data_IF_455540906835
#
_entry.id   IF_455540906835
#
_cell.length_a   1.000
_cell.length_b   1.000
_cell.length_c   1.000
_cell.angle_alpha   90.00
_cell.angle_beta   90.00
_cell.angle_gamma   90.00
#
_symmetry.space_group_name_H-M   'P 1'
#
loop_
_entity.id
_entity.type
_entity.pdbx_description
1 polymer ?
#
# COMPACT_ATOMS: atom_id res chain seq x y z
N UNK A 1 -4.82 -38.00 -6.35
CA UNK A 1 -3.27 -38.35 -5.16
C UNK A 1 -2.87 -36.37 -5.16
N UNK A 2 -3.46 -35.64 -3.86
CA UNK A 2 -2.66 -34.53 -4.29
C UNK A 2 -1.63 -34.15 -3.44
N UNK A 3 -0.54 -33.63 -3.72
CA UNK A 3 0.96 -33.51 -2.85
C UNK A 3 0.17 -32.14 -2.14
N UNK A 4 -0.24 -32.18 -1.18
CA UNK A 4 0.00 -31.09 -0.36
C UNK A 4 1.16 -30.20 0.26
N UNK A 5 2.04 -29.77 -0.73
CA UNK A 5 3.27 -29.58 0.32
C UNK A 5 2.84 -28.29 1.18
N UNK A 6 2.79 -28.41 2.74
CA UNK A 6 3.06 -27.40 3.95
C UNK A 6 4.22 -27.22 3.62
N UNK A 7 4.72 -25.76 2.99
CA UNK A 7 5.60 -24.38 2.93
C UNK A 7 5.86 -24.24 4.89
N UNK A 8 6.39 -25.01 5.90
CA UNK A 8 6.56 -24.02 6.95
C UNK A 8 7.77 -23.44 6.78
N UNK A 9 7.07 -21.90 6.88
CA UNK A 9 8.07 -20.26 6.70
C UNK A 9 9.16 -21.05 7.64
N UNK A 10 9.96 -21.00 7.70
CA UNK A 10 11.66 -21.05 8.55
C UNK A 10 12.04 -19.84 8.94
N UNK A 11 10.92 -18.59 9.37
CA UNK A 11 12.00 -17.29 10.19
C UNK A 11 13.35 -17.79 10.39
N UNK A 12 14.20 -17.65 10.03
CA UNK A 12 15.83 -17.62 11.04
C UNK A 12 15.77 -16.18 11.79
N UNK A 13 14.97 -16.57 12.99
CA UNK A 13 15.22 -15.98 14.14
C UNK A 13 16.54 -16.16 14.77
N UNK A 14 16.78 -15.24 15.04
CA UNK A 14 18.89 -15.20 16.03
C UNK A 14 18.15 -16.15 16.71
N UNK A 15 19.16 -17.28 16.87
CA UNK A 15 18.94 -18.11 18.73
C UNK A 15 18.60 -16.79 20.17
N UNK A 16 18.95 -15.51 20.01
CA UNK A 16 18.86 -15.23 20.89
C UNK A 16 17.45 -14.33 21.50
N UNK A 17 16.54 -14.43 20.09
CA UNK A 17 15.41 -13.82 20.14
C UNK A 17 14.40 -14.78 20.46
N UNK A 18 14.51 -16.12 20.29
CA UNK A 18 14.18 -17.55 21.03
C UNK A 18 14.83 -17.55 22.34
N UNK A 19 15.70 -16.96 22.72
CA UNK A 19 16.08 -17.42 23.84
C UNK A 19 15.00 -15.98 24.43
N UNK A 20 14.95 -15.20 24.10
CA UNK A 20 14.20 -13.58 24.90
C UNK A 20 12.79 -14.43 24.52
N UNK A 21 12.30 -15.36 23.96
CA UNK A 21 10.85 -15.50 23.94
C UNK A 21 10.80 -16.63 24.85
N UNK A 22 11.56 -17.31 24.97
CA UNK A 22 11.52 -18.79 26.63
C UNK A 22 11.55 -17.95 27.63
N UNK A 23 12.51 -16.93 27.78
CA UNK A 23 12.59 -16.00 28.96
C UNK A 23 11.41 -15.73 29.47
N UNK A 24 10.78 -15.10 28.69
CA UNK A 24 9.67 -14.02 28.92
C UNK A 24 8.37 -15.51 29.12
N UNK A 25 8.39 -16.70 28.72
CA UNK A 25 7.36 -17.51 28.97
C UNK A 25 7.83 -18.01 30.17
N UNK A 26 9.23 -18.37 30.40
CA UNK A 26 9.84 -19.02 32.30
C UNK A 26 9.17 -17.41 32.93
N UNK A 27 9.22 -16.37 32.22
CA UNK A 27 8.93 -15.37 33.50
C UNK A 27 7.67 -15.26 34.04
N UNK A 28 6.55 -15.74 33.23
CA UNK A 28 5.36 -15.84 33.15
C UNK A 28 4.97 -17.39 33.85
N UNK A 29 5.56 -17.94 34.15
CA UNK A 29 5.52 -19.79 34.88
C UNK A 29 5.85 -19.00 36.02
N UNK A 30 6.73 -18.32 36.39
CA UNK A 30 7.16 -17.47 37.52
C UNK A 30 6.29 -16.68 38.56
N UNK A 31 5.97 -16.48 37.73
CA UNK A 31 4.63 -14.83 38.07
C UNK A 31 3.59 -15.69 38.88
N UNK A 32 2.92 -16.93 37.81
CA UNK A 32 2.23 -17.64 38.26
C UNK A 32 2.30 -18.38 39.45
N UNK A 33 3.71 -18.84 40.09
CA UNK A 33 4.35 -19.78 40.82
C UNK A 33 3.97 -18.74 41.67
N UNK A 34 4.75 -17.39 41.88
CA UNK A 34 4.48 -16.17 43.00
C UNK A 34 2.70 -15.78 43.18
N UNK A 35 2.43 -15.95 42.16
CA UNK A 35 0.72 -15.86 42.62
C UNK A 35 0.55 -16.74 43.64
N UNK A 36 0.42 -18.11 43.54
CA UNK A 36 0.12 -18.78 44.05
C UNK A 36 1.20 -19.66 45.26
N UNK A 37 2.28 -18.33 45.68
CA UNK A 37 3.03 -18.74 46.55
C UNK A 37 2.55 -19.31 48.39
N UNK A 38 1.40 -19.04 48.65
CA UNK A 38 0.60 -19.76 49.48
C UNK A 38 0.29 -21.10 49.60
N UNK A 39 -0.68 -21.50 49.09
CA UNK A 39 -0.70 -22.89 48.64
C UNK A 39 0.71 -23.91 48.28
N UNK A 40 1.31 -23.03 47.45
CA UNK A 40 2.84 -24.09 47.01
C UNK A 40 4.08 -24.08 48.32
N UNK A 41 3.56 -23.19 49.38
CA UNK A 41 4.24 -22.85 50.75
C UNK A 41 6.02 -22.47 50.39
N UNK A 42 5.78 -21.60 49.29
CA UNK A 42 7.26 -20.40 48.67
C UNK A 42 6.48 -19.62 49.82
N UNK A 43 6.53 -18.91 50.67
CA UNK A 43 6.39 -17.93 51.20
C UNK A 43 8.06 -17.61 51.26
N UNK A 44 8.87 -18.23 51.90
CA UNK A 44 9.95 -18.04 52.32
C UNK A 44 10.80 -17.69 51.34
N UNK A 45 10.73 -17.85 49.89
CA UNK A 45 11.39 -17.51 49.07
C UNK A 45 10.98 -16.08 48.37
N UNK A 46 9.68 -15.44 49.05
CA UNK A 46 9.22 -14.57 48.27
C UNK A 46 9.81 -12.97 47.47
N UNK A 47 10.83 -12.77 48.54
CA UNK A 47 11.82 -11.89 48.09
C UNK A 47 12.71 -12.22 46.74
N UNK A 48 13.29 -13.21 47.09
CA UNK A 48 13.88 -13.90 45.67
C UNK A 48 13.71 -14.16 44.65
N UNK A 49 11.98 -14.58 44.52
CA UNK A 49 11.39 -14.83 43.71
C UNK A 49 11.02 -13.33 42.92
N UNK A 50 10.52 -12.39 43.30
CA UNK A 50 10.80 -10.96 43.11
C UNK A 50 11.59 -10.08 42.44
N UNK A 51 12.81 -10.76 42.75
CA UNK A 51 14.25 -9.93 42.70
C UNK A 51 14.61 -11.03 41.12
N UNK A 52 14.05 -12.23 40.95
CA UNK A 52 14.26 -13.22 40.15
C UNK A 52 13.14 -12.73 38.27
N UNK A 53 11.86 -12.50 39.02
CA UNK A 53 10.85 -11.94 37.95
C UNK A 53 11.90 -10.38 38.08
N UNK A 54 12.05 -9.55 38.13
CA UNK A 54 12.52 -8.14 37.95
C UNK A 54 13.99 -8.60 36.86
N UNK A 55 14.80 -9.36 37.18
CA UNK A 55 15.87 -9.78 36.73
C UNK A 55 15.26 -10.16 35.25
N UNK A 56 14.63 -11.36 35.32
CA UNK A 56 14.33 -11.90 34.13
C UNK A 56 12.93 -10.90 33.03
N UNK A 57 12.48 -9.74 33.36
CA UNK A 57 11.96 -8.62 32.94
C UNK A 57 12.70 -8.18 32.07
N UNK A 58 13.85 -7.42 32.78
CA UNK A 58 15.35 -6.92 31.95
C UNK A 58 15.99 -7.73 31.23
N UNK A 59 16.11 -8.90 31.33
CA UNK A 59 17.09 -9.76 30.56
C UNK A 59 16.20 -9.83 29.26
N UNK A 60 14.93 -10.21 29.34
CA UNK A 60 14.25 -10.77 27.85
C UNK A 60 14.04 -9.61 27.21
N UNK A 61 13.75 -8.28 27.62
CA UNK A 61 13.29 -6.69 27.25
C UNK A 61 14.91 -6.43 26.25
N UNK A 62 15.59 -6.60 27.07
CA UNK A 62 17.33 -6.36 26.35
C UNK A 62 17.71 -7.51 25.46
N UNK A 63 17.09 -8.62 25.50
CA UNK A 63 17.48 -9.79 24.31
C UNK A 63 16.94 -9.65 23.06
N UNK A 64 15.87 -8.89 23.54
CA UNK A 64 14.78 -8.40 22.20
C UNK A 64 15.32 -7.37 21.44
N UNK A 65 15.89 -6.55 22.20
CA UNK A 65 16.85 -5.43 21.20
C UNK A 65 17.16 -5.90 19.98
N UNK A 66 16.61 -4.62 19.01
CA UNK A 66 17.11 -4.91 17.63
C UNK A 66 16.22 -5.96 16.94
N UNK A 67 15.15 -6.70 17.53
CA UNK A 67 14.48 -8.20 16.34
C UNK A 67 14.42 -7.10 15.28
N UNK A 68 13.98 -5.86 14.86
CA UNK A 68 13.63 -5.17 13.76
C UNK A 68 14.94 -4.45 13.22
N UNK A 69 15.64 -3.96 13.62
CA UNK A 69 16.43 -3.07 12.91
C UNK A 69 17.88 -2.70 13.40
N UNK A 70 18.30 -3.52 14.09
CA UNK A 70 19.70 -4.07 14.82
C UNK A 70 19.53 -3.18 16.24
N UNK A 71 20.81 -3.99 16.77
CA UNK A 71 20.80 -3.14 18.40
C UNK A 71 21.62 -1.99 17.80
N UNK A 72 20.55 -0.86 18.51
CA UNK A 72 20.82 0.63 18.65
C UNK A 72 20.66 0.76 20.30
N UNK A 73 21.93 2.18 20.30
CA UNK A 73 21.77 2.05 21.60
C UNK A 73 19.83 3.10 22.10
N UNK A 74 19.53 3.62 21.35
CA UNK A 74 18.31 4.07 21.34
C UNK A 74 17.08 2.77 21.95
N UNK A 75 17.47 1.75 21.01
CA UNK A 75 16.84 0.24 21.31
C UNK A 75 16.98 -0.44 22.64
N UNK A 76 18.41 0.19 23.18
CA UNK A 76 18.63 -0.48 24.57
C UNK A 76 17.95 0.42 25.95
N UNK A 77 18.12 1.63 25.52
CA UNK A 77 17.19 2.76 26.04
C UNK A 77 15.85 2.52 26.32
N UNK A 78 15.07 2.21 25.19
CA UNK A 78 13.72 2.17 25.29
C UNK A 78 13.74 0.65 25.48
N UNK A 79 14.36 -0.42 25.65
CA UNK A 79 14.11 -1.90 26.51
C UNK A 79 14.61 -1.49 28.28
N UNK A 80 15.12 -0.73 28.45
CA UNK A 80 15.76 -0.90 29.70
C UNK A 80 14.39 0.43 30.46
N UNK A 81 13.62 1.00 29.64
CA UNK A 81 12.45 1.97 30.47
C UNK A 81 11.64 0.97 30.35
N UNK A 82 11.26 0.29 29.28
CA UNK A 82 9.93 -0.96 29.31
C UNK A 82 10.50 -2.15 30.35
N UNK A 83 11.41 -2.35 30.55
CA UNK A 83 11.93 -2.90 31.71
C UNK A 83 11.58 -2.56 33.29
N UNK A 84 11.86 -1.15 33.49
CA UNK A 84 11.33 -0.30 34.32
C UNK A 84 10.10 -0.05 34.72
N UNK A 85 9.19 -0.48 33.51
CA UNK A 85 8.01 0.22 33.33
C UNK A 85 7.32 -1.22 33.65
N UNK A 86 7.58 -2.17 33.08
CA UNK A 86 6.74 -3.50 34.08
C UNK A 86 7.17 -4.16 35.52
N UNK A 87 8.35 -3.34 35.65
CA UNK A 87 8.90 -3.58 37.04
C UNK A 87 7.99 -2.51 38.47
N UNK A 88 7.66 -1.32 37.47
CA UNK A 88 6.67 -0.56 38.36
C UNK A 88 6.30 -0.61 38.77
N UNK A 89 4.99 -1.50 37.41
CA UNK A 89 3.71 -2.18 37.59
C UNK A 89 3.55 -3.26 38.37
N UNK A 90 4.73 -4.14 38.44
CA UNK A 90 5.08 -5.39 38.93
C UNK A 90 4.55 -5.12 41.05
N UNK A 91 5.51 -4.57 41.04
CA UNK A 91 6.12 -4.14 42.21
C UNK A 91 4.89 -3.23 42.67
N UNK A 92 3.80 -2.31 42.31
CA UNK A 92 2.67 -1.54 42.43
C UNK A 92 1.26 -2.39 43.48
N UNK A 93 1.26 -3.46 42.20
CA UNK A 93 0.45 -4.73 42.38
C UNK A 93 0.73 -5.17 43.49
N UNK A 94 1.94 -5.90 43.09
CA UNK A 94 2.90 -6.59 44.18
C UNK A 94 2.41 -6.54 45.74
N UNK A 95 2.61 -5.00 46.12
CA UNK A 95 1.96 -4.75 47.94
C UNK A 95 0.48 -5.45 47.98
N UNK A 96 -0.39 -5.41 47.12
CA UNK A 96 -1.60 -5.91 47.42
C UNK A 96 -1.40 -7.27 47.46
N UNK A 97 0.04 -7.93 47.38
CA UNK A 97 0.07 -9.40 47.62
C UNK A 97 1.05 -10.43 48.29
N UNK A 98 1.25 -9.46 49.25
CA UNK A 98 2.30 -9.71 50.23
C UNK A 98 3.88 -9.58 49.89
N UNK A 99 3.97 -8.59 49.21
CA UNK A 99 5.10 -8.26 49.18
C UNK A 99 5.56 -7.13 50.11
N UNK A 100 6.92 -7.27 50.45
CA UNK A 100 7.57 -6.55 51.36
C UNK A 100 7.43 -5.41 51.11
N UNK A 101 7.46 -4.21 51.88
CA UNK A 101 7.26 -2.74 51.74
C UNK A 101 8.42 -2.22 51.40
N UNK A 102 9.83 -2.66 52.02
CA UNK A 102 10.98 -2.14 51.19
C UNK A 102 10.59 -2.46 49.60
N UNK A 103 10.49 -3.48 49.01
CA UNK A 103 10.31 -3.83 47.54
C UNK A 103 9.27 -2.98 47.06
N UNK A 104 7.94 -2.65 47.38
CA UNK A 104 6.99 -2.21 46.79
C UNK A 104 7.35 -0.81 47.11
N UNK A 105 8.18 -0.03 47.92
CA UNK A 105 8.81 1.14 47.95
C UNK A 105 9.31 1.83 46.77
N UNK A 106 10.14 0.71 45.92
CA UNK A 106 10.41 1.10 44.71
C UNK A 106 9.69 1.29 42.90
N UNK A 107 8.36 1.20 43.54
CA UNK A 107 7.28 1.09 42.54
C UNK A 107 7.63 2.62 42.05
N UNK A 108 7.58 3.68 42.81
CA UNK A 108 7.56 4.84 42.04
C UNK A 108 9.20 5.27 41.55
N UNK A 109 9.93 4.83 41.84
CA UNK A 109 11.29 4.66 41.82
C UNK A 109 11.68 4.39 40.46
N UNK A 110 11.57 3.32 39.86
CA UNK A 110 11.29 2.58 39.05
C UNK A 110 10.32 3.13 38.37
N UNK A 111 9.21 3.62 37.96
CA UNK A 111 8.36 4.25 37.18
C UNK A 111 9.07 5.46 36.51
N UNK A 112 9.80 6.23 37.58
CA UNK A 112 10.11 7.57 36.95
C UNK A 112 11.64 7.51 35.95
N UNK A 113 11.97 6.16 36.33
CA UNK A 113 13.25 5.30 35.60
C UNK A 113 12.38 5.14 34.06
N UNK A 114 11.40 4.40 33.93
CA UNK A 114 10.88 4.53 32.87
C UNK A 114 10.63 5.37 32.15
N UNK A 115 9.97 6.90 32.67
CA UNK A 115 9.89 8.51 32.08
C UNK A 115 10.82 9.01 31.68
N UNK A 116 12.35 8.68 32.17
CA UNK A 116 13.61 9.53 32.06
C UNK A 116 14.14 8.85 30.91
N UNK A 117 14.43 7.11 31.11
CA UNK A 117 14.96 6.51 29.86
C UNK A 117 14.17 6.75 28.29
N UNK A 118 12.43 6.87 28.97
CA UNK A 118 11.87 7.05 27.44
C UNK A 118 12.53 8.41 26.55
N UNK A 119 12.05 9.33 27.23
CA UNK A 119 12.70 10.84 27.13
C UNK A 119 14.15 10.97 26.69
N UNK A 120 14.81 10.07 26.97
CA UNK A 120 16.64 9.77 26.54
C UNK A 120 16.13 8.79 25.51
N UNK A 121 15.37 8.41 25.00
CA UNK A 121 15.33 7.34 24.50
C UNK A 121 15.18 8.02 22.44
N UNK A 122 13.92 8.67 23.12
CA UNK A 122 13.29 9.80 22.05
C UNK A 122 14.21 10.67 21.54
N UNK A 123 14.74 11.74 22.49
CA UNK A 123 16.10 12.29 22.13
C UNK A 123 17.15 11.85 21.24
N UNK A 124 17.56 10.55 21.71
CA UNK A 124 18.65 9.63 20.91
C UNK A 124 18.10 9.22 19.44
N UNK A 125 16.81 8.87 19.42
CA UNK A 125 16.07 8.28 18.31
C UNK A 125 16.14 9.75 17.35
N UNK A 126 16.26 10.65 17.37
CA UNK A 126 16.66 12.06 16.33
C UNK A 126 17.62 12.15 15.69
N UNK A 127 18.34 11.63 16.50
CA UNK A 127 20.39 11.17 15.84
C UNK A 127 20.43 10.05 14.91
N UNK A 128 19.19 9.01 15.12
CA UNK A 128 19.97 7.92 14.51
C UNK A 128 18.82 7.93 12.96
N UNK A 129 18.48 8.47 12.32
CA UNK A 129 17.70 9.17 11.79
C UNK A 129 18.53 8.34 9.83
N UNK A 130 19.79 8.86 10.16
CA UNK A 130 20.45 7.98 9.23
C UNK A 130 20.62 6.26 9.11
N UNK A 131 19.77 5.67 9.80
CA UNK A 131 19.82 3.98 8.86
C UNK A 131 18.33 3.41 8.74
N UNK A 132 17.61 4.49 8.50
CA UNK A 132 16.36 3.99 7.94
C UNK A 132 16.75 3.71 6.27
N UNK A 133 17.84 3.73 5.61
CA UNK A 133 17.75 3.58 4.44
C UNK A 133 17.41 2.01 4.05
N UNK A 134 16.75 2.55 3.02
CA UNK A 134 16.25 1.23 1.85
C UNK A 134 17.74 1.15 1.35
N UNK A 135 18.09 -0.19 1.23
CA UNK A 135 19.36 -0.65 0.41
C UNK A 135 19.36 -1.94 -0.29
N UNK A 136 19.47 -1.49 -1.74
CA UNK A 136 19.79 -2.61 -3.02
C UNK A 136 20.66 -3.82 -2.04
N UNK A 137 20.78 -4.96 -2.21
CA UNK A 137 21.93 -5.93 -2.35
C UNK A 137 22.63 -6.27 -3.27
N UNK A 138 23.93 -6.25 -2.66
CA UNK A 138 25.00 -6.76 -3.95
C UNK A 138 24.71 -7.90 -4.37
N UNK A 139 23.90 -8.82 -4.36
CA UNK A 139 24.05 -9.78 -4.39
C UNK A 139 22.90 -10.06 -5.69
N UNK A 140 23.02 -10.58 -7.23
CA UNK A 140 22.11 -10.33 -8.28
C UNK A 140 21.79 -11.86 -8.26
N UNK A 141 20.55 -12.35 -8.66
CA UNK A 141 20.23 -13.49 -9.31
C UNK A 141 19.42 -13.35 -10.63
N UNK A 142 19.27 -14.79 -11.40
CA UNK A 142 18.42 -14.48 -12.54
C UNK A 142 17.00 -14.02 -12.03
N UNK A 143 16.15 -13.41 -13.42
CA UNK A 143 15.09 -13.17 -13.31
C UNK A 143 14.48 -13.53 -14.85
N UNK A 144 13.58 -14.01 -14.82
CA UNK A 144 13.29 -15.30 -16.06
C UNK A 144 11.66 -14.35 -16.54
N UNK A 145 11.21 -13.41 -15.77
CA UNK A 145 9.54 -12.82 -15.22
C UNK A 145 8.85 -13.54 -14.40
N UNK A 146 7.63 -13.15 -14.23
CA UNK A 146 7.06 -13.21 -13.11
C UNK A 146 5.80 -12.79 -13.49
N UNK A 147 4.60 -13.75 -12.58
CA UNK A 147 2.96 -13.87 -12.54
C UNK A 147 2.25 -13.74 -11.63
N UNK A 148 1.70 -12.63 -11.33
CA UNK A 148 1.06 -12.44 -10.01
C UNK A 148 -0.81 -12.17 -10.41
N UNK A 149 -1.19 -13.16 -11.16
CA UNK A 149 -2.26 -12.93 -12.13
C UNK A 149 -2.79 -12.32 -12.80
N UNK A 150 -3.63 -11.28 -13.35
CA UNK A 150 -3.80 -10.42 -13.34
C UNK A 150 -2.50 -8.97 -14.41
N UNK A 151 -1.51 -9.44 -13.65
CA UNK A 151 -0.65 -8.59 -13.74
C UNK A 151 1.22 -9.59 -14.23
N UNK A 152 1.36 -9.61 -15.23
CA UNK A 152 2.77 -10.29 -15.74
C UNK A 152 3.37 -9.40 -15.81
N UNK A 153 4.61 -9.93 -15.69
CA UNK A 153 6.01 -9.07 -16.06
C UNK A 153 6.71 -10.25 -16.61
N UNK A 154 6.73 -10.01 -18.21
CA UNK A 154 7.74 -10.57 -19.10
C UNK A 154 9.42 -10.15 -19.27
N UNK A 155 10.19 -11.05 -19.48
CA UNK A 155 11.53 -10.40 -19.72
C UNK A 155 12.62 -11.09 -19.11
N UNK A 156 14.05 -11.49 -19.63
CA UNK A 156 15.24 -11.86 -18.67
C UNK A 156 15.72 -10.81 -18.24
N UNK A 157 16.54 -10.61 -17.22
CA UNK A 157 17.48 -9.80 -16.63
C UNK A 157 18.46 -10.14 -14.98
N UNK A 158 18.61 -9.24 -14.42
CA UNK A 158 18.72 -9.60 -12.99
C UNK A 158 17.74 -8.84 -12.17
N UNK A 159 17.90 -10.04 -11.08
CA UNK A 159 17.08 -8.96 -10.15
C UNK A 159 18.42 -9.25 -8.69
N UNK A 160 17.72 -7.65 -7.82
CA UNK A 160 19.07 -7.33 -6.92
C UNK A 160 17.46 -7.46 -5.45
N UNK A 161 17.94 -7.98 -4.46
CA UNK A 161 16.91 -7.53 -3.47
C UNK A 161 17.22 -6.36 -2.69
N UNK A 162 16.11 -6.06 -2.32
CA UNK A 162 15.73 -4.52 -1.48
C UNK A 162 15.58 -4.74 -0.42
N UNK A 163 15.88 -4.06 0.44
CA UNK A 163 16.22 -4.48 2.02
C UNK A 163 15.78 -3.26 2.71
N UNK A 164 14.71 -2.86 3.69
CA UNK A 164 14.21 -2.37 4.67
C UNK A 164 15.36 -2.91 5.79
N UNK A 165 16.01 -2.73 6.86
CA UNK A 165 16.95 -2.48 7.45
C UNK A 165 17.27 -4.27 7.17
N UNK A 166 16.11 -5.25 8.20
CA UNK A 166 16.81 -6.69 7.98
C UNK A 166 15.98 -7.56 7.29
N UNK A 167 14.22 -6.51 7.17
CA UNK A 167 13.92 -7.45 6.12
C UNK A 167 13.84 -7.01 4.23
N UNK A 168 13.83 -8.08 3.79
CA UNK A 168 13.51 -8.17 2.04
C UNK A 168 12.31 -7.39 1.84
N UNK A 169 12.14 -6.50 1.07
CA UNK A 169 10.72 -5.85 0.66
C UNK A 169 10.42 -6.05 -0.61
N UNK A 170 11.59 -6.34 -1.54
CA UNK A 170 11.49 -6.63 -2.91
C UNK A 170 12.78 -6.51 -3.87
N UNK A 171 12.26 -6.12 -5.17
CA UNK A 171 13.51 -6.34 -6.12
C UNK A 171 13.73 -5.30 -6.85
N UNK A 172 14.82 -5.10 -7.20
CA UNK A 172 15.57 -3.97 -8.54
C UNK A 172 15.50 -4.98 -9.75
N UNK A 173 15.04 -4.96 -10.66
CA UNK A 173 15.25 -5.07 -11.71
C UNK A 173 16.22 -4.73 -12.63
N UNK A 174 16.84 -5.42 -13.62
CA UNK A 174 18.17 -5.21 -14.19
C UNK A 174 18.08 -5.77 -15.73
N UNK A 175 17.69 -5.30 -16.94
CA UNK A 175 17.32 -5.78 -18.18
C UNK A 175 16.18 -4.85 -18.85
N UNK A 176 15.61 -5.84 -20.06
CA UNK A 176 14.67 -5.95 -20.60
C UNK A 176 13.14 -6.27 -20.46
N UNK A 177 12.19 -5.13 -19.46
CA UNK A 177 10.99 -5.83 -19.46
C UNK A 177 9.73 -5.45 -19.64
N UNK A 178 8.91 -6.26 -19.96
CA UNK A 178 7.15 -5.76 -20.39
C UNK A 178 6.54 -6.27 -19.14
N UNK A 179 5.27 -5.47 -18.52
CA UNK A 179 4.84 -5.45 -17.41
C UNK A 179 3.35 -5.42 -18.31
N UNK A 180 2.49 -6.70 -18.49
CA UNK A 180 1.13 -6.54 -18.75
C UNK A 180 0.27 -6.49 -18.18
N UNK A 181 -0.92 -5.76 -17.88
CA UNK A 181 -1.88 -5.42 -17.29
C UNK A 181 -3.20 -6.00 -17.77
N UNK A 182 -3.99 -7.26 -16.80
CA UNK A 182 -5.79 -7.29 -17.96
C UNK A 182 -6.42 -6.42 -16.87
N UNK A 183 -7.38 -5.61 -17.73
CA UNK A 183 -8.03 -4.81 -17.21
C UNK A 183 -9.78 -5.05 -17.77
N UNK A 184 -10.90 -4.56 -17.09
CA UNK A 184 -12.03 -4.31 -17.76
C UNK A 184 -11.95 -3.67 -19.09
N UNK A 185 -10.96 -3.18 -19.42
CA UNK A 185 -10.80 -2.04 -20.91
C UNK A 185 -10.51 -2.93 -21.90
N UNK A 186 -9.30 -3.62 -21.17
CA UNK A 186 -8.00 -4.84 -22.14
C UNK A 186 -7.02 -4.54 -21.42
N UNK A 187 -6.04 -5.04 -22.34
CA UNK A 187 -4.87 -5.33 -21.32
C UNK A 187 -3.87 -4.74 -21.59
N UNK A 188 -3.24 -3.74 -20.57
CA UNK A 188 -2.35 -2.75 -20.74
C UNK A 188 -0.99 -3.37 -20.87
N UNK A 189 0.52 -2.93 -22.03
CA UNK A 189 1.27 -3.16 -22.41
C UNK A 189 2.22 -2.69 -22.24
N UNK A 190 3.05 -2.26 -21.44
CA UNK A 190 4.26 -1.00 -21.53
C UNK A 190 6.00 -1.93 -21.15
N UNK A 191 6.88 -1.10 -22.11
CA UNK A 191 7.82 -1.71 -22.06
C UNK A 191 8.84 -1.07 -21.11
N UNK A 192 9.44 -1.58 -19.91
CA UNK A 192 10.14 -0.63 -18.92
C UNK A 192 11.37 -0.70 -18.96
N UNK A 193 11.40 0.26 -18.30
CA UNK A 193 13.31 0.67 -18.59
C UNK A 193 13.83 0.82 -17.32
N UNK A 194 15.21 -0.37 -17.05
CA UNK A 194 15.88 0.05 -16.35
C UNK A 194 16.58 0.85 -15.66
N UNK A 195 16.50 1.14 -14.48
CA UNK A 195 15.88 0.30 -13.10
C UNK A 195 14.99 0.27 -12.88
N UNK A 196 14.44 -0.90 -12.24
CA UNK A 196 12.77 -1.19 -12.05
C UNK A 196 12.97 -1.93 -10.54
N UNK A 197 11.76 -1.24 -9.97
CA UNK A 197 11.47 -1.54 -8.72
C UNK A 197 9.99 -2.35 -8.69
N UNK A 198 10.25 -3.38 -8.34
CA UNK A 198 8.85 -4.43 -7.41
C UNK A 198 8.41 -4.58 -6.01
N UNK A 199 8.12 -3.99 -5.60
CA UNK A 199 7.53 -4.49 -4.27
C UNK A 199 6.49 -5.40 -4.29
N UNK A 200 7.02 -6.31 -3.68
CA UNK A 200 6.06 -7.74 -3.35
C UNK A 200 6.82 -8.53 -2.18
N UNK A 201 5.89 -9.56 -1.64
CA UNK A 201 6.33 -10.82 -0.65
C UNK A 201 7.14 -11.44 -1.40
N UNK A 202 6.32 -11.82 -2.96
CA UNK A 202 6.56 -12.86 -3.85
C UNK A 202 8.51 -12.82 -3.97
N UNK A 203 8.70 -14.37 -4.23
CA UNK A 203 10.35 -14.77 -4.37
C UNK A 203 10.14 -15.04 -6.17
N UNK A 204 11.02 -13.73 -6.64
CA UNK A 204 10.86 -13.74 -8.48
C UNK A 204 11.47 -14.22 -9.30
N UNK A 205 12.43 -14.77 -7.91
CA UNK A 205 13.85 -14.90 -8.61
C UNK A 205 14.49 -16.43 -8.89
N UNK A 206 15.29 -16.90 -9.77
CA UNK A 206 15.82 -18.07 -9.91
C UNK A 206 17.34 -18.00 -9.28
N UNK A 207 17.98 -19.05 -10.22
CA UNK A 207 19.55 -18.96 -9.55
C UNK A 207 20.26 -17.71 -9.93
N UNK A 208 21.45 -17.64 -8.56
CA UNK A 208 22.14 -16.74 -7.84
C UNK A 208 23.38 -16.50 -9.37
N UNK A 209 23.58 -15.27 -9.87
CA UNK A 209 24.22 -14.84 -10.59
C UNK A 209 25.66 -13.89 -10.48
N UNK A 210 25.99 -13.76 -11.39
CA UNK A 210 27.21 -12.54 -10.94
C UNK A 210 26.84 -11.13 -11.22
N UNK A 211 26.62 -10.00 -9.93
CA UNK A 211 26.01 -8.61 -9.66
C UNK A 211 27.16 -8.10 -10.61
N UNK A 212 26.27 -6.83 -11.13
CA UNK A 212 26.74 -5.83 -11.37
C UNK A 212 26.64 -4.44 -10.36
N UNK A 213 28.06 -4.27 -9.86
CA UNK A 213 28.43 -3.47 -8.78
C UNK A 213 27.76 -1.85 -9.46
N UNK A 214 27.53 -1.52 -10.49
CA UNK A 214 27.54 -0.13 -10.99
C UNK A 214 25.96 0.05 -10.98
N UNK A 215 25.29 -0.78 -11.41
CA UNK A 215 24.16 -1.48 -11.27
C UNK A 215 23.42 -0.72 -10.11
N UNK A 216 24.48 -1.21 -9.30
CA UNK A 216 23.97 -1.72 -7.67
C UNK A 216 24.24 -0.01 -7.02
N UNK A 217 25.17 0.46 -7.65
CA UNK A 217 25.15 1.62 -6.99
C UNK A 217 23.87 2.73 -7.26
N UNK A 218 23.77 2.86 -8.88
CA UNK A 218 23.11 3.41 -9.36
C UNK A 218 21.90 3.23 -9.21
N UNK A 219 21.26 2.25 -8.31
CA UNK A 219 20.26 1.91 -8.10
C UNK A 219 19.59 2.34 -6.75
N UNK A 220 20.74 2.08 -5.93
CA UNK A 220 20.88 2.61 -4.46
C UNK A 220 20.28 4.23 -4.63
N UNK A 221 21.27 5.15 -5.54
CA UNK A 221 20.92 6.30 -5.82
C UNK A 221 19.75 6.87 -5.91
N UNK A 222 19.17 6.32 -6.85
CA UNK A 222 17.44 5.91 -7.52
C UNK A 222 16.27 5.76 -6.82
N UNK A 223 16.71 4.68 -5.22
CA UNK A 223 15.60 4.35 -4.33
C UNK A 223 15.56 5.57 -3.13
N UNK A 224 16.70 5.86 -3.31
CA UNK A 224 16.73 7.12 -2.09
C UNK A 224 17.37 8.53 -2.57
N UNK A 225 16.66 9.57 -3.01
CA UNK A 225 16.95 10.72 -3.79
C UNK A 225 17.41 11.55 -2.65
N UNK A 226 17.97 11.93 -2.76
CA UNK A 226 18.97 13.46 -2.29
C UNK A 226 17.82 13.83 -2.07
N UNK A 227 17.12 14.35 -2.33
CA UNK A 227 15.74 15.13 -2.87
C UNK A 227 14.47 15.44 -1.47
N UNK A 228 14.52 14.25 -1.54
CA UNK A 228 13.73 13.98 0.02
C UNK A 228 13.71 14.69 1.43
N UNK A 229 15.13 14.84 1.66
CA UNK A 229 15.61 15.25 3.15
C UNK A 229 15.83 16.94 2.84
N UNK A 230 15.72 17.53 1.79
CA UNK A 230 15.98 19.05 1.83
C UNK A 230 14.61 19.75 2.14
N UNK A 231 14.62 19.75 3.33
CA UNK A 231 13.76 20.93 3.86
C UNK A 231 13.22 21.97 3.37
N UNK A 232 12.18 22.35 2.23
CA UNK A 232 11.48 23.45 1.89
C UNK A 232 10.46 23.56 3.34
N UNK A 233 10.23 24.54 4.05
CA UNK A 233 9.34 25.10 4.77
C UNK A 233 8.50 24.96 4.68
N UNK A 234 7.00 24.05 4.54
CA UNK A 234 5.46 24.21 4.30
C UNK A 234 5.19 23.22 4.10
N UNK A 235 5.45 21.92 3.49
CA UNK A 235 5.12 21.07 2.59
C UNK A 235 5.24 19.52 3.63
N UNK A 236 4.25 19.28 4.24
CA UNK A 236 4.48 17.77 4.79
C UNK A 236 3.66 16.79 3.83
N UNK A 237 4.82 16.39 2.42
CA UNK A 237 4.21 15.29 2.05
C UNK A 237 5.79 14.51 1.68
N UNK A 238 5.90 13.75 1.67
CA UNK A 238 6.61 12.38 1.71
C UNK A 238 6.54 11.59 0.68
N UNK A 239 6.41 11.72 -0.65
CA UNK A 239 6.19 11.00 -1.45
C UNK A 239 7.14 10.07 -2.19
N UNK A 240 7.90 9.07 -0.89
CA UNK A 240 8.20 7.54 -1.27
C UNK A 240 6.89 6.76 -1.60
N UNK A 241 7.58 6.25 -3.04
CA UNK A 241 6.31 5.49 -3.70
C UNK A 241 5.93 4.00 -2.94
N UNK A 242 6.17 4.19 -1.56
CA UNK A 242 5.14 3.66 -0.79
C UNK A 242 4.36 3.87 0.14
N UNK A 243 3.95 5.18 -0.09
CA UNK A 243 2.97 6.04 0.85
C UNK A 243 2.27 6.62 0.33
N UNK A 244 1.22 6.19 0.34
CA UNK A 244 0.37 7.12 -0.83
C UNK A 244 -1.40 6.54 0.56
N UNK A 245 -1.75 8.12 0.63
CA UNK A 245 -2.92 8.05 1.51
C UNK A 245 -3.96 8.17 0.36
N UNK A 246 -4.94 7.27 1.03
CA UNK A 246 -6.27 7.04 -0.18
C UNK A 246 -7.41 7.81 0.71
N UNK A 247 -7.62 9.19 0.45
CA UNK A 247 -9.24 9.43 0.79
C UNK A 247 -10.00 9.34 -0.10
N UNK A 248 -11.28 8.16 -0.21
CA UNK A 248 -12.47 7.75 -0.48
C UNK A 248 -13.18 6.48 -0.24
N UNK A 249 -15.13 7.20 -0.35
CA UNK A 249 -15.57 6.53 -0.24
C UNK A 249 -15.57 5.22 1.13
N UNK A 250 -15.19 5.57 2.40
CA UNK A 250 -15.49 5.00 3.74
C UNK A 250 -14.69 4.10 3.90
N UNK A 251 -12.89 3.89 3.29
CA UNK A 251 -11.86 3.74 3.54
C UNK A 251 -10.62 4.86 3.90
N UNK A 252 -9.98 4.67 5.25
CA UNK A 252 -8.08 5.30 4.66
C UNK A 252 -7.28 4.29 4.91
N UNK A 253 -6.95 4.32 4.01
CA UNK A 253 -5.39 3.24 3.81
C UNK A 253 -4.34 3.81 4.11
N UNK A 254 -3.28 3.56 5.44
CA UNK A 254 -2.34 4.10 5.44
C UNK A 254 -1.18 3.16 5.86
N UNK A 255 -0.36 2.36 4.82
CA UNK A 255 0.97 1.50 5.20
C UNK A 255 2.05 2.02 5.02
N UNK A 256 2.73 2.77 6.28
CA UNK A 256 3.74 3.08 6.72
C UNK A 256 4.59 1.46 7.51
N UNK A 257 6.03 1.31 7.62
CA UNK A 257 7.04 0.37 7.86
C UNK A 257 7.01 0.23 9.15
N UNK A 258 6.08 1.46 10.18
CA UNK A 258 5.71 1.30 11.18
C UNK A 258 4.13 1.84 11.45
N UNK A 259 3.23 1.76 10.94
CA UNK A 259 2.12 2.50 11.22
C UNK A 259 0.90 2.34 9.85
N UNK A 260 0.05 0.80 10.49
CA UNK A 260 -0.80 0.92 9.75
C UNK A 260 -1.94 1.18 10.02
N UNK A 261 -2.86 2.79 9.08
CA UNK A 261 -3.81 2.81 9.63
C UNK A 261 -5.20 2.47 8.59
N UNK A 262 -6.27 1.56 9.30
CA UNK A 262 -7.52 1.44 8.87
C UNK A 262 -8.28 1.75 9.65
N UNK A 263 -8.96 3.30 8.60
CA UNK A 263 -10.30 3.72 9.21
C UNK A 263 -11.81 2.89 8.13
N UNK A 264 -12.20 2.41 8.58
CA UNK A 264 -13.58 1.85 8.30
C UNK A 264 -14.72 2.27 8.78
N UNK A 265 -16.01 2.33 8.07
CA UNK A 265 -17.52 2.50 8.97
C UNK A 265 -17.83 2.08 10.20
N UNK A 266 -17.22 1.02 10.52
CA UNK A 266 -17.13 -0.01 11.32
C UNK A 266 -15.95 0.22 12.91
N UNK A 267 -14.48 0.89 12.53
CA UNK A 267 -13.69 1.74 13.64
C UNK A 267 -12.63 1.61 12.72
N UNK A 268 -11.61 1.51 13.54
CA UNK A 268 -10.26 2.25 13.45
C UNK A 268 -8.62 0.64 13.94
N UNK A 269 -8.29 0.50 12.78
CA UNK A 269 -7.17 -0.56 13.63
C UNK A 269 -5.76 0.48 13.20
N UNK A 270 -4.98 0.79 14.46
CA UNK A 270 -3.71 1.77 14.11
C UNK A 270 -2.70 0.44 14.39
N UNK A 271 -1.95 -0.20 14.10
CA UNK A 271 -0.20 -0.93 13.83
C UNK A 271 0.51 0.22 14.13
N UNK A 272 0.87 0.44 15.15
CA UNK A 272 2.18 1.02 15.82
C UNK A 272 3.25 -0.12 16.42
N UNK A 273 4.09 -0.69 15.48
CA UNK A 273 4.85 -1.33 15.80
C UNK A 273 4.00 -2.65 16.32
N UNK A 274 4.37 -3.20 17.34
CA UNK A 274 3.55 -4.51 17.89
C UNK A 274 2.95 -4.17 18.36
N UNK A 275 2.12 -2.93 18.53
CA UNK A 275 1.02 -2.46 19.50
C UNK A 275 -0.22 -2.56 18.35
N UNK A 276 -1.74 -3.31 18.79
CA UNK A 276 -2.61 -3.04 18.10
C UNK A 276 -3.56 -2.39 18.84
N UNK A 277 -3.76 -1.29 18.18
CA UNK A 277 -4.83 -0.54 18.84
C UNK A 277 -6.12 -0.88 17.68
N UNK A 278 -7.15 -0.93 18.68
CA UNK A 278 -8.41 -1.72 18.01
C UNK A 278 -9.80 -0.92 18.21
N UNK A 279 -10.66 0.18 17.60
CA UNK A 279 -11.52 0.11 18.23
C UNK A 279 -12.57 -0.19 16.99
N UNK A 280 -13.32 -1.23 17.36
CA UNK A 280 -14.33 -1.62 16.47
C UNK A 280 -13.96 -3.32 15.77
N UNK A 281 -14.86 -3.43 15.04
CA UNK A 281 -14.31 -4.72 14.09
C UNK A 281 -13.87 -4.25 12.45
N UNK A 282 -12.59 -3.76 12.18
CA UNK A 282 -12.24 -3.59 11.27
C UNK A 282 -11.38 -4.86 10.34
N UNK A 283 -12.17 -5.07 9.17
CA UNK A 283 -11.91 -6.15 8.37
C UNK A 283 -10.50 -5.95 8.06
N UNK A 284 -9.59 -7.16 7.58
CA UNK A 284 -7.66 -6.90 7.37
C UNK A 284 -8.26 -7.14 5.78
N UNK A 285 -7.79 -5.99 4.88
CA UNK A 285 -7.82 -5.95 3.36
C UNK A 285 -7.06 -7.56 2.86
N UNK A 286 -8.30 -8.46 2.36
CA UNK A 286 -8.15 -10.12 2.22
C UNK A 286 -6.74 -10.08 1.07
N UNK A 287 -5.86 -9.38 0.57
CA UNK A 287 -5.30 -10.05 -0.63
C UNK A 287 -3.30 -8.68 -0.53
N UNK A 288 -2.52 -9.26 -0.95
CA UNK A 288 -0.72 -8.98 -1.03
C UNK A 288 -1.27 -7.77 -2.02
N UNK A 289 -0.65 -6.89 -1.91
CA UNK A 289 -0.07 -5.72 -2.59
C UNK A 289 1.15 -5.64 -3.60
N UNK A 290 0.97 -5.37 -4.51
CA UNK A 290 1.90 -5.36 -5.65
C UNK A 290 2.19 -3.89 -6.00
N UNK A 291 3.57 -3.61 -6.24
CA UNK A 291 4.20 -2.08 -6.95
C UNK A 291 4.81 -2.26 -8.11
N UNK A 292 5.18 -2.18 -8.81
CA UNK A 292 6.01 -2.34 -9.88
C UNK A 292 6.02 -0.29 -10.27
N UNK A 293 7.90 -0.46 -10.21
CA UNK A 293 7.55 1.40 -10.70
C UNK A 293 9.50 1.37 -11.43
N UNK A 294 9.43 2.38 -12.21
CA UNK A 294 10.24 2.39 -12.88
C UNK A 294 11.07 3.69 -12.16
N UNK A 295 12.50 3.37 -12.06
CA UNK A 295 13.40 4.62 -10.94
C UNK A 295 13.35 5.64 -11.33
N UNK A 296 13.59 5.55 -13.24
CA UNK A 296 14.19 6.57 -14.06
C UNK A 296 12.88 8.19 -14.22
N UNK A 297 11.56 7.01 -14.75
CA UNK A 297 10.95 7.82 -15.94
C UNK A 297 9.30 7.54 -15.38
N UNK A 298 8.92 7.50 -13.83
CA UNK A 298 7.73 8.14 -13.78
C UNK A 298 6.58 6.91 -13.64
N UNK A 299 6.80 5.81 -14.31
CA UNK A 299 5.71 4.70 -14.35
C UNK A 299 5.70 3.92 -13.42
N UNK A 300 4.66 4.21 -12.78
CA UNK A 300 4.09 3.39 -11.41
C UNK A 300 2.80 2.32 -11.57
N UNK A 301 2.76 1.08 -11.96
CA UNK A 301 1.63 0.30 -11.49
C UNK A 301 1.68 -0.40 -10.02
N UNK A 302 0.21 -0.27 -9.52
CA UNK A 302 0.43 -0.38 -8.33
C UNK A 302 -1.25 -1.56 -8.15
N UNK A 303 -1.16 -2.97 -7.49
CA UNK A 303 -1.99 -4.11 -7.82
C UNK A 303 -2.58 -4.19 -5.99
N UNK A 304 -3.75 -3.92 -5.61
CA UNK A 304 -4.19 -4.38 -4.41
C UNK A 304 -6.06 -5.09 -4.45
N UNK A 305 -5.43 -6.33 -4.07
CA UNK A 305 -7.32 -6.93 -4.33
C UNK A 305 -7.18 -6.87 -5.59
N UNK A 306 -8.78 -6.23 -5.76
CA UNK A 306 -9.57 -6.25 -7.14
C UNK A 306 -9.09 -4.44 -7.99
N UNK A 307 -8.22 -3.74 -6.96
CA UNK A 307 -7.58 -2.57 -7.41
C UNK A 307 -6.66 -2.39 -8.42
N UNK A 308 -6.52 -1.79 -9.18
CA UNK A 308 -5.10 -1.63 -10.10
C UNK A 308 -4.86 -0.18 -10.42
N UNK A 309 -4.24 0.33 -10.22
CA UNK A 309 -4.04 2.02 -10.72
C UNK A 309 -2.32 1.97 -11.31
N UNK A 310 -2.61 2.19 -12.31
CA UNK A 310 -1.12 2.66 -13.76
C UNK A 310 -1.14 4.41 -13.51
N UNK A 311 0.11 4.65 -13.10
CA UNK A 311 0.61 6.35 -13.42
C UNK A 311 1.60 6.06 -14.00
N UNK A 312 1.39 7.46 -15.34
CA UNK A 312 2.23 7.91 -15.94
C UNK A 312 2.62 9.39 -15.94
N UNK A 313 3.87 9.35 -16.89
CA UNK A 313 3.97 10.99 -16.92
C UNK A 313 2.72 11.99 -17.61
N UNK A 314 2.16 11.09 -18.70
CA UNK A 314 1.25 11.72 -19.26
C UNK A 314 -0.12 11.41 -19.22
N UNK A 315 -0.55 9.84 -18.50
CA UNK A 315 -1.67 9.40 -18.18
C UNK A 315 -1.95 8.70 -17.13
N UNK A 316 -2.97 8.44 -16.46
CA UNK A 316 -3.69 7.33 -15.11
C UNK A 316 -4.69 6.24 -15.48
N UNK A 317 -4.68 5.45 -15.00
CA UNK A 317 -6.02 4.63 -15.33
C UNK A 317 -5.88 4.09 -13.51
N UNK A 318 -7.12 3.95 -13.02
CA UNK A 318 -7.70 3.73 -12.15
C UNK A 318 -8.70 2.27 -12.05
N UNK A 319 -8.42 1.13 -11.56
CA UNK A 319 -9.71 0.20 -11.90
C UNK A 319 -10.09 -0.43 -10.39
N UNK A 320 -11.68 -0.10 -9.96
CA UNK A 320 -11.72 -0.99 -9.01
C UNK A 320 -13.25 -1.29 -9.28
N UNK A 321 -12.82 -3.13 -9.44
CA UNK A 321 -13.79 -3.84 -9.89
C UNK A 321 -14.69 -3.70 -11.58
N UNK A 322 -15.05 -3.38 -11.43
CA UNK A 322 -16.45 -2.71 -13.03
C UNK A 322 -15.92 -1.10 -13.36
N UNK A 323 -15.75 -0.42 -12.17
CA UNK A 323 -15.42 0.67 -12.26
C UNK A 323 -13.88 0.69 -13.02
N UNK A 324 -13.75 2.14 -13.87
CA UNK A 324 -12.50 2.29 -14.63
C UNK A 324 -12.98 3.67 -15.06
N UNK A 325 -11.47 4.36 -14.19
CA UNK A 325 -11.18 5.66 -14.66
C UNK A 325 -9.94 6.08 -15.56
N UNK A 326 -9.90 6.77 -16.34
CA UNK A 326 -8.53 7.42 -17.11
C UNK A 326 -8.52 8.42 -17.37
N UNK A 327 -7.56 9.14 -17.11
CA UNK A 327 -7.16 10.43 -17.10
C UNK A 327 -5.76 10.88 -18.01
N UNK A 328 -5.94 11.95 -19.27
CA UNK A 328 -4.82 11.80 -19.50
C UNK A 328 -4.78 13.77 -20.05
N UNK A 329 -4.17 14.46 -19.00
CA UNK A 329 -4.25 16.05 -19.44
C UNK A 329 -5.53 16.43 -19.34
N UNK A 330 -6.55 16.99 -20.42
CA UNK A 330 -7.60 17.36 -20.87
C UNK A 330 -8.82 16.69 -20.99
N UNK A 331 -8.18 15.11 -21.08
CA UNK A 331 -8.80 13.92 -21.61
C UNK A 331 -9.50 12.83 -20.09
N UNK A 332 -10.64 12.74 -20.39
CA UNK A 332 -10.68 11.63 -19.33
C UNK A 332 -12.01 10.50 -19.53
N UNK A 333 -11.98 9.37 -19.06
CA UNK A 333 -13.16 8.24 -19.48
C UNK A 333 -12.94 7.81 -18.04
N UNK A 334 -14.27 7.43 -18.19
CA UNK A 334 -15.00 6.98 -16.62
C UNK A 334 -16.12 5.68 -17.48
N UNK A 335 -15.80 4.54 -16.94
CA UNK A 335 -16.92 3.41 -17.30
C UNK A 335 -17.38 2.94 -15.67
N UNK A 336 -18.30 2.45 -15.56
CA UNK A 336 -19.28 1.86 -14.57
C UNK A 336 -20.54 0.85 -14.76
N UNK A 337 -20.85 0.35 -13.94
CA UNK A 337 -21.57 -0.63 -14.59
C UNK A 337 -22.92 -0.11 -15.58
N UNK A 338 -23.76 1.25 -15.15
CA UNK A 338 -24.55 1.75 -16.09
C UNK A 338 -24.39 2.99 -16.20
N UNK A 339 -23.39 3.55 -16.52
CA UNK A 339 -22.62 4.62 -16.93
C UNK A 339 -21.28 4.70 -17.52
N UNK A 340 -21.00 5.40 -18.30
CA UNK A 340 -19.89 5.54 -19.05
C UNK A 340 -20.09 7.03 -19.82
N UNK A 341 -18.83 7.87 -19.26
CA UNK A 341 -18.51 9.16 -19.42
C UNK A 341 -17.17 9.18 -20.52
N UNK A 342 -17.66 9.92 -21.65
CA UNK A 342 -15.85 10.60 -22.26
C UNK A 342 -16.05 11.85 -22.49
N UNK A 343 -14.94 12.80 -21.64
CA UNK A 343 -14.85 14.11 -22.30
C UNK A 343 -13.04 14.18 -23.15
N UNK A 344 -12.96 14.98 -24.11
CA UNK A 344 -11.71 15.69 -24.62
C UNK A 344 -11.92 16.99 -24.84
N UNK A 345 -11.07 17.68 -24.47
CA UNK A 345 -11.22 19.42 -24.56
C UNK A 345 -12.86 19.87 -24.36
N UNK A 346 -13.83 20.34 -25.63
CA UNK A 346 -15.18 20.65 -25.77
C UNK A 346 -15.71 19.38 -25.94
N UNK A 347 -15.45 18.42 -26.02
CA UNK A 347 -15.94 17.20 -26.62
C UNK A 347 -16.34 16.34 -25.26
N UNK A 348 -17.89 16.28 -24.98
CA UNK A 348 -17.93 15.26 -24.13
C UNK A 348 -19.06 14.21 -24.48
N UNK A 349 -19.16 12.73 -24.19
CA UNK A 349 -20.14 12.20 -24.26
C UNK A 349 -20.40 11.35 -22.88
N UNK A 350 -21.84 11.55 -22.99
CA UNK A 350 -22.41 10.71 -21.23
C UNK A 350 -23.40 9.42 -21.58
N UNK A 351 -23.52 8.53 -21.48
CA UNK A 351 -24.48 7.63 -21.30
C UNK A 351 -24.95 6.99 -20.64
N UNK A 352 -25.83 7.02 -20.00
CA UNK A 352 -26.41 5.23 -18.64
C UNK A 352 -27.42 5.89 -18.48
N UNK A 353 -28.25 5.26 -17.74
CA UNK A 353 -29.24 4.63 -16.65
C UNK A 353 -30.45 5.58 -17.57
N UNK A 354 -30.48 5.25 -19.31
CA UNK A 354 -31.47 5.21 -20.32
C UNK A 354 -31.38 6.96 -20.61
N UNK A 355 -30.22 7.44 -20.29
CA UNK A 355 -30.03 8.68 -21.34
C UNK A 355 -28.51 8.55 -21.80
N UNK A 356 -28.76 9.50 -23.09
CA UNK A 356 -27.51 10.21 -23.92
C UNK A 356 -27.26 11.50 -24.01
N UNK A 357 -25.77 11.93 -23.77
CA UNK A 357 -25.34 13.37 -24.06
C UNK A 357 -24.32 13.11 -24.63
N UNK A 358 -24.68 14.10 -25.83
CA UNK A 358 -23.03 14.39 -26.61
C UNK A 358 -23.10 15.74 -26.69
N UNK A 359 -21.87 15.96 -26.79
CA UNK A 359 -21.63 17.62 -27.03
C UNK A 359 -20.43 17.59 -28.13
N UNK A 360 -20.24 18.06 -28.62
CA UNK A 360 -19.07 18.59 -29.66
C UNK A 360 -19.63 19.94 -29.93
N UNK A 361 -18.71 21.01 -29.78
CA UNK A 361 -18.17 22.41 -30.09
C UNK A 361 -19.87 22.84 -29.78
N UNK A 362 -20.29 23.55 -30.71
CA UNK A 362 -21.49 23.47 -30.91
C UNK A 362 -22.68 23.12 -30.90
N UNK A 363 -22.77 21.74 -31.38
CA UNK A 363 -23.49 20.67 -31.08
C UNK A 363 -23.60 19.81 -29.90
N UNK A 364 -25.37 19.44 -29.74
CA UNK A 364 -25.51 18.89 -28.12
C UNK A 364 -26.99 18.62 -28.23
N UNK A 365 -26.64 17.01 -28.56
CA UNK A 365 -27.62 16.27 -29.09
C UNK A 365 -27.55 15.73 -27.35
N UNK A 366 -29.14 15.15 -26.96
CA UNK A 366 -29.72 14.92 -25.60
C UNK A 366 -31.09 13.75 -25.78
N UNK A 367 -30.73 13.08 -25.19
CA UNK A 367 -31.83 11.70 -25.25
C UNK A 367 -32.45 11.09 -23.95
N UNK A 368 -33.82 11.27 -23.95
CA UNK A 368 -34.11 11.04 -22.62
C UNK A 368 -35.52 10.80 -22.27
N UNK A 369 -35.85 9.39 -21.68
CA UNK A 369 -37.42 9.59 -21.94
C UNK A 369 -37.98 9.69 -22.86
N UNK A 370 -37.43 8.66 -24.42
CA UNK A 370 -37.90 8.88 -25.24
C UNK A 370 -37.71 9.56 -26.53
N UNK A 371 -37.39 11.03 -25.88
CA UNK A 371 -37.27 11.80 -27.02
C UNK A 371 -35.47 12.43 -26.96
N UNK A 372 -35.60 13.18 -28.13
CA UNK A 372 -34.34 13.55 -28.64
C UNK A 372 -34.29 15.02 -29.01
N UNK A 373 -33.32 15.75 -28.16
CA UNK A 373 -33.63 16.98 -28.08
C UNK A 373 -31.95 17.26 -29.10
N UNK A 374 -31.88 18.02 -29.90
CA UNK A 374 -30.32 18.40 -30.95
C UNK A 374 -30.22 19.86 -30.69
N UNK A 375 -29.73 20.87 -30.71
CA UNK A 375 -29.02 22.10 -30.47
C UNK A 375 -28.01 22.33 -31.83
N UNK A 376 -27.86 22.61 -32.30
CA UNK A 376 -27.21 22.77 -33.28
C UNK A 376 -27.39 24.29 -33.85
N UNK A 377 -25.97 25.14 -34.33
CA UNK A 377 -26.56 26.38 -34.93
C UNK A 377 -27.12 27.24 -34.29
N UNK A 378 -27.10 27.28 -33.25
CA UNK A 378 -28.43 28.55 -32.08
C UNK A 378 -29.98 27.90 -32.44
N UNK A 379 -29.82 26.71 -33.40
CA UNK A 379 -31.68 26.36 -33.01
C UNK A 379 -31.42 25.30 -32.17
N UNK A 380 -32.60 24.75 -31.70
CA UNK A 380 -32.97 23.67 -30.77
C UNK A 380 -34.39 22.99 -31.59
N UNK A 381 -34.04 22.00 -31.79
CA UNK A 381 -34.82 20.87 -32.53
C UNK A 381 -35.22 19.63 -31.57
N UNK A 382 -36.32 19.03 -31.46
CA UNK A 382 -37.44 17.92 -30.22
C UNK A 382 -37.74 17.50 -31.37
N UNK A 383 -37.34 15.76 -31.13
CA UNK A 383 -37.80 14.89 -31.91
C UNK A 383 -38.45 13.70 -30.93
N UNK A 384 -39.58 13.92 -30.81
CA UNK A 384 -40.55 12.49 -29.73
C UNK A 384 -40.70 11.40 -30.84
N UNK A 385 -39.70 10.48 -31.04
CA UNK A 385 -39.75 9.18 -31.75
C UNK A 385 -38.51 7.97 -30.99
N UNK A 386 -39.32 6.87 -30.74
CA UNK A 386 -37.93 5.82 -30.30
C UNK A 386 -37.43 5.19 -30.79
N UNK A 387 -37.69 5.37 -32.40
CA UNK A 387 -36.44 4.79 -33.04
C UNK A 387 -34.95 5.44 -32.85
N UNK A 388 -35.62 7.30 -33.04
CA UNK A 388 -34.39 8.20 -32.87
C UNK A 388 -33.43 8.20 -31.85
N UNK A 389 -34.47 7.87 -30.24
CA UNK A 389 -34.06 7.48 -29.12
C UNK A 389 -33.06 6.32 -29.16
N UNK A 390 -33.41 5.39 -30.03
CA UNK A 390 -32.57 4.49 -29.86
C UNK A 390 -31.48 4.43 -30.75
N UNK A 391 -31.35 4.80 -31.41
CA UNK A 391 -30.43 5.23 -32.35
C UNK A 391 -28.92 5.76 -31.85
N UNK A 392 -29.57 7.18 -31.05
CA UNK A 392 -28.48 7.80 -30.37
C UNK A 392 -28.00 7.19 -29.21
N UNK A 393 -28.81 6.49 -28.23
CA UNK A 393 -28.19 5.30 -27.52
C UNK A 393 -27.35 4.17 -27.70
N UNK A 394 -27.75 3.57 -29.43
CA UNK A 394 -26.40 2.59 -29.68
C UNK A 394 -25.47 3.20 -29.58
N UNK A 395 -25.56 4.17 -30.56
CA UNK A 395 -24.24 4.94 -31.37
C UNK A 395 -23.71 5.52 -30.10
N UNK A 396 -24.39 6.53 -29.55
CA UNK A 396 -23.43 6.90 -28.27
C UNK A 396 -22.62 5.75 -27.23
N UNK A 397 -22.99 4.50 -27.19
CA UNK A 397 -21.91 3.19 -27.09
C UNK A 397 -20.83 3.17 -27.59
N UNK A 398 -21.30 2.81 -28.74
CA UNK A 398 -20.54 2.36 -30.23
C UNK A 398 -19.15 3.28 -30.16
N UNK A 399 -19.48 4.79 -29.83
CA UNK A 399 -18.57 5.50 -30.07
C UNK A 399 -17.26 5.50 -28.83
N UNK A 400 -18.09 5.34 -27.53
CA UNK A 400 -17.15 4.88 -26.70
C UNK A 400 -16.92 3.90 -26.40
N UNK A 401 -17.17 3.12 -26.84
CA UNK A 401 -16.69 1.61 -26.86
C UNK A 401 -14.96 1.62 -27.25
N UNK A 402 -15.82 2.06 -28.83
CA UNK A 402 -14.61 2.49 -29.67
C UNK A 402 -13.19 3.36 -28.98
N UNK A 403 -13.56 4.25 -28.44
CA UNK A 403 -12.48 5.23 -28.10
C UNK A 403 -11.73 5.17 -26.82
N UNK A 404 -12.45 3.81 -26.06
CA UNK A 404 -12.21 3.54 -24.82
C UNK A 404 -10.81 2.27 -25.42
N UNK A 405 -11.02 1.70 -26.32
CA UNK A 405 -9.85 0.66 -26.88
C UNK A 405 -8.70 1.60 -27.53
N UNK A 406 -8.76 2.80 -28.16
CA UNK A 406 -7.52 3.30 -28.60
C UNK A 406 -7.29 4.34 -27.72
N UNK A 407 -7.98 4.47 -26.51
CA UNK A 407 -7.17 5.22 -24.83
C UNK A 407 -6.54 4.27 -24.35
N UNK A 408 -6.44 3.20 -24.27
CA UNK A 408 -5.49 1.76 -23.52
C UNK A 408 -4.20 1.74 -23.92
N UNK A 409 -4.25 1.80 -25.48
CA UNK A 409 -3.19 1.50 -26.35
C UNK A 409 -2.27 2.91 -26.22
N UNK A 410 -2.48 4.03 -25.62
CA UNK A 410 -2.02 5.22 -25.33
C UNK A 410 -2.05 6.24 -26.58
N UNK A 411 -2.71 5.73 -27.54
CA UNK A 411 -3.20 6.50 -28.70
C UNK A 411 -3.87 7.92 -28.16
N UNK A 412 -4.43 8.49 -27.29
CA UNK A 412 -5.35 9.28 -26.98
C UNK A 412 -6.20 9.04 -27.51
N UNK A 413 -7.88 10.06 -27.72
CA UNK A 413 -9.11 10.37 -28.24
C UNK A 413 -8.99 10.97 -29.71
N UNK A 414 -8.95 9.90 -30.76
CA UNK A 414 -8.89 10.59 -32.31
C UNK A 414 -10.54 11.82 -32.51
N UNK A 415 -9.93 12.71 -31.95
CA UNK A 415 -10.98 14.03 -32.18
C UNK A 415 -11.30 13.65 -33.53
N UNK A 416 -11.04 13.75 -34.83
CA UNK A 416 -11.41 13.92 -36.34
C UNK A 416 -12.41 12.61 -36.39
N UNK A 417 -12.21 11.56 -36.30
CA UNK A 417 -12.74 10.44 -35.87
C UNK A 417 -14.10 10.49 -35.47
N UNK A 418 -14.23 11.02 -33.97
CA UNK A 418 -15.21 11.40 -32.93
C UNK A 418 -16.21 12.28 -33.73
N UNK A 419 -15.31 13.10 -34.26
CA UNK A 419 -16.35 14.26 -34.77
C UNK A 419 -16.76 14.06 -36.15
N UNK A 420 -16.37 13.35 -36.76
CA UNK A 420 -17.16 12.13 -37.97
C UNK A 420 -18.30 11.60 -37.48
N UNK A 421 -18.25 10.89 -36.40
CA UNK A 421 -19.41 9.72 -36.06
C UNK A 421 -20.32 10.57 -35.78
N UNK A 422 -20.04 11.53 -34.90
CA UNK A 422 -21.31 12.58 -33.97
C UNK A 422 -22.26 13.72 -35.28
N UNK A 423 -21.04 13.73 -36.27
CA UNK A 423 -21.51 14.38 -37.34
C UNK A 423 -22.39 13.63 -38.18
N UNK A 424 -22.27 11.88 -38.37
CA UNK A 424 -22.88 10.85 -39.07
C UNK A 424 -24.18 10.79 -38.54
N UNK A 425 -24.10 10.78 -37.12
CA UNK A 425 -25.25 10.65 -36.22
C UNK A 425 -26.31 11.61 -36.07
N UNK A 426 -25.81 13.18 -36.24
CA UNK A 426 -26.25 14.22 -36.70
C UNK A 426 -27.29 14.02 -37.84
N UNK A 427 -26.94 13.54 -39.24
CA UNK A 427 -27.60 13.70 -40.15
C UNK A 427 -28.67 12.83 -40.25
N UNK A 428 -28.27 11.55 -39.68
CA UNK A 428 -29.03 10.52 -39.33
C UNK A 428 -30.58 11.17 -38.76
N UNK A 429 -30.08 11.92 -37.46
CA UNK A 429 -30.99 12.38 -37.10
C UNK A 429 -31.84 13.59 -37.39
N UNK A 430 -31.39 14.04 -38.46
CA UNK A 430 -32.09 15.54 -39.26
C UNK A 430 -32.83 14.44 -40.49
N UNK A 431 -32.78 13.27 -40.64
CA UNK A 431 -33.97 12.69 -41.25
C UNK A 431 -35.39 12.11 -40.91
N UNK A 432 -35.02 12.35 -39.35
CA UNK A 432 -36.37 12.48 -38.67
C UNK A 432 -37.43 14.17 -38.51
N UNK A 433 -36.64 14.82 -38.87
CA UNK A 433 -36.93 16.40 -38.83
C UNK A 433 -37.82 16.35 -39.94
N UNK A 434 -37.77 15.73 -41.23
CA UNK A 434 -38.23 15.86 -42.68
C UNK A 434 -37.73 17.32 -43.29
#
# INVERSE_FOLDING_TARGET
MSFEWKYRVVAHESPRFKIAEYLKDFTAVLLLLWLFKGPLRLEEYNDYMVYAIIGLIFAFELLSVGKWFGVTLSGIIFALAKGAFWTSVFLFFGKWLGMSKTLSGYAGTAFAYAVVLTIAGLLMAKFDEKKLDIKVEKKAYEFNGADFGDVKLRGSGKAYPIRFGRKKVGWVLDGEFTVEAETPLGAVRKKLISPVAVWTSENITGKKTSPDPSFVERANELINPDRLYKRGKGDTVVDLGFIKVYEGDGFEYVKLPFIEVIETPSGHDVKIGPMRFREGHPERPPSEMLTIRELANGFQLTKVGDRLRIQTDEYSIEVDGEKVLYKSGSESLSLGRDHVSLRSGEVSITVGRGRAKIRIEDVVISAKEGKVRIRAGGKSYTVENKDAYRLVMVKAKEIVEEQSTELIEGLGIDRARLSRRVKELLDELMEFLG
#
